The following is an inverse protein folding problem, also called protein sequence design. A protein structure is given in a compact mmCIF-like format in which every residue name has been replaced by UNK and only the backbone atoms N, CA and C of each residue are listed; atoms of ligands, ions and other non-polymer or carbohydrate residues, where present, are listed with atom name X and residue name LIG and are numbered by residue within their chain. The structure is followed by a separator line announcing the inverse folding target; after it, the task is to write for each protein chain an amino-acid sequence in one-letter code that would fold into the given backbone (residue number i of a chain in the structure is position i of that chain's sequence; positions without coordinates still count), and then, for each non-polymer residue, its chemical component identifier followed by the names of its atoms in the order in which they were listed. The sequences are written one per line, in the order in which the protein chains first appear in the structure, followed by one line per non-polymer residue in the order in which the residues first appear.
data_IF_088777661415
#
_entry.id   IF_088777661415
#
_cell.length_a   1.000
_cell.length_b   1.000
_cell.length_c   1.000
_cell.angle_alpha   90.00
_cell.angle_beta   90.00
_cell.angle_gamma   90.00
#
_symmetry.space_group_name_H-M   'P 1'
#
loop_
_entity.id
_entity.type
_entity.pdbx_description
1 polymer ?
#
# COMPACT_ATOMS: atom_id res chain seq x y z
N UNK A 1 10.60 -7.48 13.43
CA UNK A 1 8.67 -7.24 13.36
C UNK A 1 8.64 -6.63 11.63
N UNK A 2 7.85 -7.20 10.70
CA UNK A 2 7.09 -6.71 9.53
C UNK A 2 6.10 -6.36 9.80
N UNK A 3 5.70 -5.32 8.94
CA UNK A 3 4.17 -4.93 8.40
C UNK A 3 4.52 -4.98 6.81
N UNK A 4 3.02 -5.44 6.62
CA UNK A 4 3.02 -5.27 4.78
C UNK A 4 2.07 -3.83 4.56
N UNK A 5 1.97 -3.18 3.70
CA UNK A 5 1.73 -2.02 2.81
C UNK A 5 1.31 -1.87 1.75
N UNK A 6 -0.09 -1.88 1.07
CA UNK A 6 -0.13 -2.33 -0.41
C UNK A 6 -1.01 -0.23 -0.76
N UNK A 7 -1.67 -0.52 -1.83
CA UNK A 7 -1.97 1.28 -1.87
C UNK A 7 -2.87 1.04 -3.26
N UNK A 8 -4.08 1.81 -3.37
CA UNK A 8 -4.86 1.92 -4.63
C UNK A 8 -4.98 2.94 -4.96
N UNK A 9 -4.75 3.29 -6.34
CA UNK A 9 -4.67 4.95 -7.05
C UNK A 9 -5.32 4.98 -7.70
N UNK A 10 -5.55 6.04 -8.01
CA UNK A 10 -6.69 6.85 -9.09
C UNK A 10 -6.28 6.33 -10.77
N UNK A 11 -5.43 6.17 -10.80
CA UNK A 11 -5.22 4.62 -12.00
C UNK A 11 -3.74 4.06 -12.31
N UNK A 12 -3.36 3.57 -13.64
CA UNK A 12 -1.98 3.16 -13.09
C UNK A 12 -0.99 3.92 -14.49
N UNK A 13 -0.48 4.72 -14.03
CA UNK A 13 0.06 6.14 -15.02
C UNK A 13 1.71 6.67 -13.88
N UNK A 14 2.25 7.30 -15.05
CA UNK A 14 3.08 8.47 -14.24
C UNK A 14 2.34 9.61 -13.23
N UNK A 15 1.30 9.65 -13.96
CA UNK A 15 0.21 11.17 -13.57
C UNK A 15 -0.83 10.75 -12.25
N UNK A 16 -1.02 8.96 -11.97
CA UNK A 16 -1.69 9.41 -11.01
C UNK A 16 -0.98 9.25 -9.40
N UNK A 17 -2.32 8.87 -8.17
CA UNK A 17 -2.05 9.73 -6.84
C UNK A 17 -2.62 8.43 -6.28
N UNK A 18 -2.27 8.18 -5.03
CA UNK A 18 -2.73 6.77 -4.51
C UNK A 18 -3.75 7.90 -3.76
N UNK A 19 -5.07 6.64 -3.84
CA UNK A 19 -6.18 7.36 -3.07
C UNK A 19 -6.99 6.30 -2.13
N UNK A 20 -6.02 5.13 -1.55
CA UNK A 20 -6.46 4.20 -0.08
C UNK A 20 -4.73 3.81 -0.23
N UNK A 21 -4.56 3.61 1.81
CA UNK A 21 -3.89 3.20 1.68
C UNK A 21 -4.25 1.94 2.67
N UNK A 22 -3.42 0.68 2.59
CA UNK A 22 -3.90 -0.15 3.55
C UNK A 22 -2.89 -0.75 4.31
N UNK A 23 -2.68 -1.28 5.32
CA UNK A 23 -1.46 -2.10 6.10
C UNK A 23 -1.97 -3.23 6.73
N UNK A 24 -1.13 -4.28 7.07
CA UNK A 24 -1.35 -5.42 8.11
C UNK A 24 -0.38 -5.82 8.82
N UNK A 25 -0.56 -5.48 10.30
CA UNK A 25 0.50 -5.61 11.28
C UNK A 25 0.46 -7.02 11.85
N UNK A 26 1.97 -7.33 11.99
CA UNK A 26 2.10 -8.39 12.59
C UNK A 26 0.81 -9.22 13.39
N UNK A 27 0.73 -8.48 14.29
CA UNK A 27 -0.63 -8.56 15.30
C UNK A 27 -1.71 -9.33 14.51
N UNK A 28 -2.05 -8.93 13.31
CA UNK A 28 -3.34 -9.27 12.39
C UNK A 28 -4.21 -8.48 12.70
N UNK A 29 -3.87 -6.75 13.02
CA UNK A 29 -5.03 -6.06 12.99
C UNK A 29 -4.48 -4.98 11.39
N UNK A 30 -5.47 -5.11 10.64
CA UNK A 30 -5.86 -4.70 9.32
C UNK A 30 -6.11 -2.61 9.54
N UNK A 31 -5.82 -2.12 8.93
CA UNK A 31 -6.36 -0.89 9.16
C UNK A 31 -6.01 -0.25 6.95
N UNK A 32 -6.92 0.27 6.81
CA UNK A 32 -7.30 1.17 5.57
C UNK A 32 -7.58 2.65 5.82
N UNK A 33 -7.00 3.64 4.91
CA UNK A 33 -7.38 5.39 5.08
C UNK A 33 -7.38 5.41 3.42
N UNK A 34 -8.78 6.05 3.09
CA UNK A 34 -9.04 6.59 1.69
C UNK A 34 -8.46 7.89 2.41
N UNK A 35 -7.61 8.40 0.79
CA UNK A 35 -7.03 9.98 0.76
C UNK A 35 -8.28 10.73 0.17
N UNK A 36 -7.91 12.27 0.85
CA UNK A 36 -8.87 13.33 -0.17
C UNK A 36 -8.16 13.81 -0.96
N UNK A 37 -7.81 13.65 -2.40
CA UNK A 37 -7.18 14.06 -3.36
C UNK A 37 -7.07 15.93 -3.26
N UNK A 38 -8.29 16.33 -2.95
CA UNK A 38 -8.27 17.76 -2.98
C UNK A 38 -7.57 18.48 -1.65
N UNK A 39 -6.54 17.75 -0.57
CA UNK A 39 -6.17 18.07 0.59
C UNK A 39 -4.78 18.17 -0.02
N UNK A 40 -4.50 17.45 -1.27
CA UNK A 40 -3.08 17.54 -1.78
C UNK A 40 -2.29 18.90 -1.82
N UNK A 41 -0.71 18.99 -1.94
CA UNK A 41 -0.22 20.47 -1.80
C UNK A 41 -0.01 20.44 -3.39
N UNK A 42 -0.12 19.31 -4.04
CA UNK A 42 -0.14 19.20 -5.66
C UNK A 42 -1.49 19.35 -6.38
N UNK A 43 -1.99 19.74 -7.33
CA UNK A 43 -2.89 19.43 -7.63
C UNK A 43 -3.37 17.87 -8.98
N UNK A 44 -3.80 16.97 -7.81
CA UNK A 44 -3.74 15.81 -7.91
C UNK A 44 -5.67 15.62 -9.06
N UNK A 45 -5.12 15.40 -10.24
CA UNK A 45 -6.53 15.81 -11.59
C UNK A 45 -6.57 14.54 -12.13
N UNK A 46 -5.54 13.47 -12.29
CA UNK A 46 -5.44 12.50 -13.19
C UNK A 46 -6.79 11.73 -12.68
N UNK A 47 -7.70 10.69 -13.58
CA UNK A 47 -8.35 9.78 -13.01
C UNK A 47 -8.56 8.95 -13.79
N UNK A 48 -8.33 7.78 -13.55
CA UNK A 48 -8.63 6.60 -14.74
C UNK A 48 -10.39 5.65 -14.34
N UNK A 49 -11.15 6.06 -15.19
CA UNK A 49 -12.53 5.20 -15.00
C UNK A 49 -12.73 4.12 -15.02
N UNK A 50 -11.96 3.64 -15.82
CA UNK A 50 -11.20 1.99 -15.71
C UNK A 50 -11.06 1.16 -14.57
N UNK A 51 -10.25 1.79 -14.14
CA UNK A 51 -9.46 1.60 -12.56
C UNK A 51 -11.11 1.78 -11.58
N UNK A 52 -11.09 2.54 -11.56
CA UNK A 52 -12.90 3.17 -10.53
C UNK A 52 -13.92 1.65 -10.70
N UNK A 53 -14.30 1.56 -12.35
CA UNK A 53 -15.40 1.08 -12.76
C UNK A 53 -15.49 -0.52 -12.14
N UNK A 54 -14.11 -0.97 -12.37
CA UNK A 54 -12.96 -2.58 -12.54
C UNK A 54 -12.57 -2.99 -11.75
N UNK A 55 -11.93 -2.08 -11.17
CA UNK A 55 -10.57 -2.59 -10.00
C UNK A 55 -10.92 -2.29 -8.79
N UNK A 56 -11.04 -1.06 -8.21
CA UNK A 56 -10.87 -0.67 -6.84
C UNK A 56 -12.55 -0.27 -6.64
N UNK A 57 -13.13 -0.11 -7.36
CA UNK A 57 -14.66 0.78 -7.06
C UNK A 57 -14.73 2.08 -5.98
N UNK A 58 -13.84 2.37 -5.65
CA UNK A 58 -13.75 3.68 -5.04
C UNK A 58 -13.89 4.85 -5.98
N UNK A 59 -15.21 5.38 -5.54
CA UNK A 59 -15.24 7.24 -6.59
C UNK A 59 -14.82 8.28 -6.16
N UNK A 60 -14.54 8.77 -6.95
CA UNK A 60 -13.73 10.34 -6.57
C UNK A 60 -14.52 10.81 -5.32
N UNK A 61 -15.42 11.02 -5.74
CA UNK A 61 -16.95 11.39 -4.84
C UNK A 61 -16.43 11.32 -3.29
N UNK A 62 -16.68 9.74 -3.25
CA UNK A 62 -16.38 9.19 -1.99
C UNK A 62 -14.91 10.00 -1.27
N UNK A 63 -13.82 9.79 -2.46
CA UNK A 63 -13.05 10.42 -1.66
C UNK A 63 -12.46 12.23 -1.08
N UNK A 64 -13.23 12.67 -2.26
CA UNK A 64 -13.44 14.05 -1.64
C UNK A 64 -14.36 14.25 -0.51
N UNK A 65 -14.94 13.51 -0.04
CA UNK A 65 -15.91 13.16 1.13
C UNK A 65 -15.95 12.72 2.37
N UNK A 66 -14.93 11.49 2.25
CA UNK A 66 -14.95 10.67 3.29
C UNK A 66 -13.02 10.28 3.27
N UNK A 67 -12.75 11.04 2.74
CA UNK A 67 -11.35 10.54 2.86
C UNK A 67 -10.21 11.52 3.31
N UNK A 68 -9.17 11.06 4.40
CA UNK A 68 -8.28 11.95 5.15
C UNK A 68 -7.95 12.67 4.59
N UNK A 69 -7.25 14.19 5.50
CA UNK A 69 -6.17 14.79 4.55
C UNK A 69 -4.84 13.99 4.41
N UNK A 70 -4.23 14.70 3.20
CA UNK A 70 -2.95 13.35 2.99
C UNK A 70 -1.75 13.78 4.54
N UNK A 71 -2.11 15.08 5.32
CA UNK A 71 -1.21 15.09 6.22
C UNK A 71 -1.57 14.52 7.50
N UNK A 72 -2.80 13.89 7.69
CA UNK A 72 -3.37 13.05 8.61
C UNK A 72 -2.41 11.88 8.10
N UNK A 73 -2.79 11.40 7.14
CA UNK A 73 -2.24 10.08 6.71
C UNK A 73 -0.95 9.89 6.67
N UNK A 74 -0.27 10.78 5.92
CA UNK A 74 1.14 10.84 6.36
C UNK A 74 1.63 10.28 8.25
N UNK A 75 0.79 11.51 8.73
CA UNK A 75 1.65 11.73 10.47
C UNK A 75 1.07 10.30 11.10
N UNK A 76 -0.45 9.62 10.61
CA UNK A 76 -0.99 8.09 10.93
C UNK A 76 0.30 7.25 10.79
N UNK A 77 0.84 7.02 9.55
CA UNK A 77 1.26 5.93 9.03
C UNK A 77 2.96 6.13 9.82
N UNK A 78 3.12 7.12 9.73
CA UNK A 78 4.67 7.21 10.63
C UNK A 78 4.23 6.70 11.90
N UNK A 79 3.55 7.76 12.83
CA UNK A 79 3.12 6.85 14.05
C UNK A 79 2.51 5.20 14.24
N UNK A 80 2.84 4.91 13.56
CA UNK A 80 2.09 3.47 13.46
C UNK A 80 3.16 2.72 12.96
N UNK A 81 4.08 2.62 11.31
CA UNK A 81 4.66 2.22 10.74
C UNK A 81 6.08 2.49 10.83
N UNK A 82 6.23 3.51 11.83
CA UNK A 82 7.95 3.95 11.96
C UNK A 82 7.95 3.03 13.66
N UNK A 83 7.52 2.07 14.22
CA UNK A 83 7.60 1.20 15.04
C UNK A 83 8.20 -0.59 14.46
N UNK A 84 8.37 -0.22 12.99
CA UNK A 84 8.50 -1.91 12.61
C UNK A 84 9.65 -1.38 11.51
N UNK A 85 10.54 -2.64 11.95
CA UNK A 85 12.07 -2.08 11.22
C UNK A 85 11.74 -2.56 9.72
N UNK A 86 11.19 -3.32 9.32
CA UNK A 86 10.65 -3.31 7.66
C UNK A 86 8.80 -3.23 7.38
N UNK A 87 8.81 -2.46 6.61
CA UNK A 87 7.39 -2.53 6.00
C UNK A 87 7.59 -2.81 4.48
N UNK A 88 6.85 -3.82 4.04
CA UNK A 88 7.46 -4.30 2.96
C UNK A 88 5.61 -4.32 1.94
N UNK A 89 6.02 -3.97 0.60
CA UNK A 89 5.10 -3.93 -0.66
C UNK A 89 5.08 -5.06 -1.48
N UNK A 90 3.86 -5.79 -2.70
CA UNK A 90 4.39 -6.04 -3.55
C UNK A 90 4.87 -5.74 -5.39
N UNK A 91 4.86 -4.44 -5.13
CA UNK A 91 4.98 -3.41 -6.58
C UNK A 91 5.83 -2.23 -6.33
N UNK A 92 6.69 -2.09 -6.81
CA UNK A 92 7.28 -1.07 -7.47
C UNK A 92 6.56 0.89 -7.46
N UNK A 93 5.24 -0.01 -8.15
CA UNK A 93 4.01 1.31 -7.91
C UNK A 93 3.92 1.79 -6.72
N UNK A 94 3.83 0.61 -5.43
CA UNK A 94 3.58 1.07 -3.74
C UNK A 94 4.47 2.87 -3.68
N UNK A 95 6.28 1.95 -3.77
CA UNK A 95 7.48 2.95 -3.62
C UNK A 95 6.91 4.66 -4.04
N UNK A 96 6.81 4.33 -5.20
CA UNK A 96 6.04 5.40 -6.17
C UNK A 96 5.34 6.54 -5.80
N UNK A 97 4.21 5.70 -4.93
CA UNK A 97 2.75 6.49 -4.63
C UNK A 97 3.10 6.76 -3.42
N UNK A 98 3.74 5.66 -2.50
CA UNK A 98 4.60 6.53 -1.54
C UNK A 98 5.19 8.20 -1.18
N UNK A 99 5.95 7.78 -2.25
CA UNK A 99 6.64 8.95 -2.61
C UNK A 99 6.15 10.30 -2.72
N UNK A 100 4.87 9.90 -3.72
CA UNK A 100 3.93 10.94 -3.94
C UNK A 100 3.08 11.60 -2.84
N UNK A 101 2.77 10.33 -2.31
CA UNK A 101 1.64 10.72 -1.02
C UNK A 101 2.26 11.79 0.26
N UNK A 102 4.03 11.62 0.22
CA UNK A 102 4.82 12.07 1.22
C UNK A 102 5.36 13.73 0.70
N UNK A 103 5.28 13.63 -0.35
CA UNK A 103 5.60 14.55 -1.45
C UNK A 103 4.41 15.97 -1.03
N UNK A 104 3.45 15.65 -1.40
CA UNK A 104 2.33 15.97 -0.95
C UNK A 104 1.50 16.70 -0.07
N UNK A 105 2.11 15.91 1.30
CA UNK A 105 2.08 16.43 2.64
C UNK A 105 3.43 17.29 3.32
N UNK A 106 4.60 17.64 2.45
CA UNK A 106 5.67 17.86 2.52
C UNK A 106 6.34 17.55 3.96
N UNK A 107 6.27 15.76 3.80
CA UNK A 107 7.01 15.54 4.53
C UNK A 107 8.20 14.05 4.76
N UNK A 108 8.75 13.22 5.28
CA UNK A 108 8.93 12.05 5.40
C UNK A 108 8.94 10.99 6.29
N UNK A 109 8.89 9.60 5.32
CA UNK A 109 8.18 8.66 5.97
C UNK A 109 9.15 8.29 7.23
N UNK A 110 8.55 7.81 8.44
CA UNK A 110 9.68 7.29 9.51
C UNK A 110 9.62 5.75 9.00
N UNK A 111 9.81 5.45 7.92
CA UNK A 111 9.53 3.85 8.04
C UNK A 111 10.57 3.84 6.65
N UNK A 112 10.93 2.58 6.63
CA UNK A 112 11.59 1.89 4.63
C UNK A 112 10.34 1.08 4.37
N UNK A 113 9.74 1.89 3.13
CA UNK A 113 9.32 0.42 2.33
C UNK A 113 10.15 0.09 1.32
N UNK A 114 9.97 -1.67 1.26
CA UNK A 114 10.51 -2.49 0.69
C UNK A 114 9.91 -3.41 -0.21
N UNK A 115 10.55 -3.72 -1.58
CA UNK A 115 9.81 -4.57 -2.58
C UNK A 115 10.28 -5.87 -1.75
N UNK A 116 9.12 -6.72 -1.85
CA UNK A 116 9.02 -7.78 -0.95
C UNK A 116 9.73 -8.86 -2.02
N UNK A 117 9.87 -9.32 -2.69
CA UNK A 117 10.36 -9.81 -3.86
C UNK A 117 12.12 -9.78 -3.56
N UNK A 118 12.30 -8.26 -4.15
CA UNK A 118 13.86 -7.96 -3.78
C UNK A 118 14.31 -8.52 -2.70
N UNK A 119 13.23 -8.11 -1.51
CA UNK A 119 14.19 -8.52 -0.33
C UNK A 119 13.69 -10.35 0.26
N UNK A 120 13.52 -11.02 -0.09
CA UNK A 120 13.17 -12.66 -0.23
C UNK A 120 14.28 -12.94 -0.74
N UNK A 121 14.70 -12.47 -2.14
CA UNK A 121 15.77 -12.65 -2.49
C UNK A 121 16.88 -13.26 -2.27
N UNK A 122 16.90 -12.00 -1.64
CA UNK A 122 18.53 -11.30 -0.73
C UNK A 122 18.40 -12.17 0.49
N UNK A 123 17.54 -12.04 1.06
CA UNK A 123 18.14 -12.49 3.03
C UNK A 123 17.57 -14.33 2.38
N UNK A 124 16.73 -14.99 2.06
CA UNK A 124 15.90 -16.27 1.76
C UNK A 124 16.25 -16.85 0.73
N UNK A 125 17.11 -16.21 -0.69
CA UNK A 125 17.07 -17.33 -1.84
C UNK A 125 15.68 -17.39 -2.43
N UNK A 126 14.44 -16.93 -1.93
CA UNK A 126 13.30 -16.88 -2.27
C UNK A 126 12.95 -16.43 -3.55
N UNK A 127 12.95 -16.69 -4.84
CA UNK A 127 12.70 -16.38 -6.32
C UNK A 127 11.07 -15.79 -6.37
N UNK A 128 10.61 -14.65 -6.71
CA UNK A 128 9.16 -14.31 -6.85
C UNK A 128 8.44 -15.10 -7.32
N UNK A 129 8.45 -16.04 -8.22
CA UNK A 129 7.50 -17.20 -8.64
C UNK A 129 7.17 -18.30 -7.24
N UNK A 130 7.78 -18.34 -6.15
CA UNK A 130 7.39 -18.82 -4.50
C UNK A 130 6.21 -18.07 -4.21
N UNK A 131 6.71 -16.67 -4.25
CA UNK A 131 5.81 -15.12 -3.27
C UNK A 131 4.77 -15.38 -4.27
N UNK A 132 4.92 -15.24 -5.48
CA UNK A 132 3.29 -14.95 -6.38
C UNK A 132 2.37 -16.18 -6.13
N UNK A 133 2.81 -17.43 -6.22
CA UNK A 133 2.47 -18.74 -6.05
C UNK A 133 1.59 -18.92 -4.26
N UNK A 134 1.82 -17.48 -3.24
CA UNK A 134 2.01 -18.08 -1.94
C UNK A 134 0.98 -17.05 -1.72
N UNK A 135 0.61 -16.04 -2.72
CA UNK A 135 -0.01 -14.99 -2.58
C UNK A 135 -1.29 -15.31 -3.62
N UNK A 136 -1.03 -15.88 -4.43
CA UNK A 136 -2.33 -16.81 -5.47
C UNK A 136 -3.15 -17.64 -4.27
N UNK A 137 -2.57 -18.23 -3.53
CA UNK A 137 -3.12 -19.36 -2.54
C UNK A 137 -3.80 -18.56 -2.04
N UNK A 138 -3.90 -16.98 -1.37
CA UNK A 138 -4.54 -16.55 -0.22
C UNK A 138 -6.18 -15.97 -0.96
N UNK A 139 -6.20 -16.41 -2.08
CA UNK A 139 -7.47 -15.97 -3.35
C UNK A 139 -7.36 -14.89 -4.15
N UNK A 140 -8.52 -14.79 -4.76
CA UNK A 140 -8.20 -13.26 -5.60
C UNK A 140 -8.41 -12.15 -4.85
N UNK A 141 -7.66 -11.34 -5.21
CA UNK A 141 -6.95 -9.84 -5.30
C UNK A 141 -8.41 -8.79 -5.19
N UNK A 142 -9.01 -8.23 -3.86
CA UNK A 142 -10.21 -7.34 -3.94
C UNK A 142 -9.92 -6.38 -4.47
N UNK A 143 -8.71 -5.85 -4.47
CA UNK A 143 -8.59 -3.78 -4.81
C UNK A 143 -8.87 -3.64 -3.71
N UNK A 144 -8.54 -3.61 -2.52
CA UNK A 144 -8.73 -2.96 -1.23
C UNK A 144 -7.55 -3.09 -0.59
N UNK A 145 -6.87 -1.85 -0.32
CA UNK A 145 -5.27 -1.55 -0.18
C UNK A 145 -5.24 -2.08 1.72
N UNK A 146 -6.19 -2.54 2.49
CA UNK A 146 -6.03 -3.28 3.49
C UNK A 146 -6.26 -4.83 3.42
N UNK A 147 -7.04 -5.26 2.60
CA UNK A 147 -7.59 -6.47 2.05
C UNK A 147 -6.17 -7.12 1.69
N UNK A 148 -5.63 -6.57 0.56
CA UNK A 148 -4.65 -6.94 -0.36
C UNK A 148 -3.07 -6.68 0.31
N UNK A 149 -3.12 -5.64 1.47
CA UNK A 149 -2.11 -5.64 2.14
C UNK A 149 -1.86 -6.84 3.39
N UNK A 150 -3.28 -7.15 3.88
CA UNK A 150 -3.32 -8.49 4.60
C UNK A 150 -2.91 -10.19 3.68
N UNK A 151 -2.97 -10.16 2.36
CA UNK A 151 -3.18 -10.88 1.52
C UNK A 151 -1.15 -11.21 1.53
N UNK A 152 -0.51 -10.36 1.04
CA UNK A 152 0.72 -9.97 1.17
C UNK A 152 1.59 -10.47 2.21
N UNK A 153 1.09 -10.32 3.76
CA UNK A 153 1.09 -10.61 5.05
C UNK A 153 1.22 -12.36 5.08
N UNK A 154 0.24 -12.83 4.89
CA UNK A 154 -0.61 -14.22 4.84
C UNK A 154 0.35 -15.48 3.99
N UNK A 155 0.75 -14.39 2.61
CA UNK A 155 2.27 -15.32 1.99
C UNK A 155 2.92 -15.35 2.75
N UNK A 156 3.48 -14.10 2.99
CA UNK A 156 5.11 -13.88 3.37
C UNK A 156 5.22 -14.68 4.59
N UNK A 157 3.83 -14.87 5.91
CA UNK A 157 3.95 -15.68 6.65
C UNK A 157 4.44 -17.35 6.74
N UNK A 158 3.16 -17.61 5.11
CA UNK A 158 3.74 -19.03 4.93
C UNK A 158 5.25 -19.70 4.58
N UNK A 159 6.13 -18.23 3.84
CA UNK A 159 7.08 -18.64 3.31
C UNK A 159 8.25 -18.41 4.50
N UNK A 160 8.58 -17.52 5.03
CA UNK A 160 9.61 -16.77 6.53
C UNK A 160 9.47 -17.29 7.86
N UNK A 161 7.58 -17.82 8.05
CA UNK A 161 7.29 -17.71 9.58
C UNK A 161 7.56 -19.14 9.68
N UNK A 162 7.88 -20.35 9.13
CA UNK A 162 8.27 -21.58 9.61
C UNK A 162 9.47 -21.80 10.15
N UNK A 163 10.12 -20.65 10.58
CA UNK A 163 11.45 -20.94 11.94
C UNK A 163 10.97 -20.78 13.11
#
# INVERSE_FOLDING_TARGET
MWATLDFEASGLSEFSYPIEVGYSLPTGIDHSLLINPLSASDEWVYWDTFSESNIHKITRYELETNGKQVVDVCQHLNAVLGQYELVFCDSEWDLFWLGRLYHAAHMRPSFMLTEICCWLKQHNGIERVHFQLALERQGPVKHRASYDAKQIRLALDTLVGNR
#
